data_IF_291081563945
#
_entry.id   IF_291081563945
#
_cell.length_a   1.000
_cell.length_b   1.000
_cell.length_c   1.000
_cell.angle_alpha   90.00
_cell.angle_beta   90.00
_cell.angle_gamma   90.00
#
_symmetry.space_group_name_H-M   'P 1'
#
loop_
_entity.id
_entity.type
_entity.pdbx_description
1 polymer ?
#
# COMPACT_ATOMS: atom_id res chain seq x y z
N UNK A 1 15.72 62.53 -2.06
CA UNK A 1 16.00 60.87 -2.87
C UNK A 1 15.49 60.00 -3.39
N UNK A 2 15.35 60.47 -4.48
CA UNK A 2 14.67 59.88 -5.95
C UNK A 2 15.04 58.54 -5.88
N UNK A 3 14.22 57.66 -5.17
CA UNK A 3 14.07 56.14 -5.41
C UNK A 3 14.08 55.94 -7.57
N UNK A 4 15.11 55.24 -8.11
CA UNK A 4 14.63 55.03 -9.58
C UNK A 4 14.19 53.09 -9.08
N UNK A 5 12.91 53.50 -9.04
CA UNK A 5 11.82 52.14 -9.50
C UNK A 5 12.12 51.36 -10.68
N UNK A 6 13.42 50.64 -10.73
CA UNK A 6 14.00 49.96 -12.09
C UNK A 6 12.60 48.70 -12.01
N UNK A 7 11.45 49.21 -12.90
CA UNK A 7 10.82 47.89 -13.59
C UNK A 7 11.53 47.10 -13.87
N UNK A 8 11.14 45.47 -14.02
CA UNK A 8 11.57 44.63 -14.58
C UNK A 8 11.05 44.67 -16.28
N UNK A 9 12.40 44.05 -17.36
CA UNK A 9 12.40 44.41 -18.92
C UNK A 9 11.28 43.28 -19.17
N UNK A 10 10.04 43.39 -19.85
CA UNK A 10 9.41 42.60 -20.74
C UNK A 10 9.92 41.04 -21.22
N UNK A 11 11.50 41.36 -21.73
CA UNK A 11 12.48 40.63 -22.28
C UNK A 11 12.97 39.84 -20.60
N UNK A 12 13.26 40.32 -19.52
CA UNK A 12 13.91 39.55 -18.61
C UNK A 12 12.18 38.72 -17.82
N UNK A 13 11.29 39.15 -18.11
CA UNK A 13 9.93 38.13 -18.09
C UNK A 13 9.73 37.13 -19.06
N UNK A 14 9.80 37.01 -20.19
CA UNK A 14 9.76 36.25 -21.11
C UNK A 14 10.95 35.27 -21.38
N UNK A 15 12.28 35.46 -20.71
CA UNK A 15 13.66 34.90 -20.83
C UNK A 15 13.19 33.93 -19.65
N UNK A 16 12.70 34.39 -18.55
CA UNK A 16 12.37 33.63 -17.27
C UNK A 16 11.17 31.89 -17.82
N UNK A 17 9.71 32.37 -18.17
CA UNK A 17 9.18 31.52 -18.65
C UNK A 17 9.30 30.57 -19.54
N UNK A 18 10.23 31.08 -20.79
CA UNK A 18 11.23 30.17 -21.70
C UNK A 18 11.75 29.36 -20.72
N UNK A 19 12.84 29.79 -20.02
CA UNK A 19 13.43 28.86 -18.85
C UNK A 19 13.05 27.58 -18.01
N UNK A 20 11.53 28.21 -17.35
CA UNK A 20 10.75 27.59 -16.66
C UNK A 20 9.72 26.34 -17.67
N UNK A 21 9.46 26.69 -18.77
CA UNK A 21 9.23 26.29 -19.39
C UNK A 21 9.60 25.01 -19.78
N UNK A 22 11.06 25.15 -20.34
CA UNK A 22 12.11 23.83 -20.91
C UNK A 22 12.16 23.12 -19.44
N UNK A 23 12.46 23.49 -18.36
CA UNK A 23 13.07 22.77 -17.17
C UNK A 23 11.20 22.24 -16.92
N UNK A 24 9.91 22.71 -16.91
CA UNK A 24 8.74 21.74 -16.78
C UNK A 24 8.88 20.63 -18.08
N UNK A 25 8.92 20.57 -18.95
CA UNK A 25 9.18 19.57 -20.22
C UNK A 25 9.83 18.07 -19.98
N UNK A 26 11.28 18.88 -19.11
CA UNK A 26 11.75 17.60 -19.11
C UNK A 26 11.60 17.08 -17.30
N UNK A 27 11.25 17.94 -16.47
CA UNK A 27 10.77 17.18 -15.19
C UNK A 27 10.00 16.64 -14.56
N UNK A 28 8.24 17.28 -15.79
CA UNK A 28 7.11 16.32 -15.75
C UNK A 28 7.30 14.98 -15.67
N UNK A 29 7.62 14.70 -16.95
CA UNK A 29 7.84 13.17 -17.14
C UNK A 29 8.81 12.53 -16.47
N UNK A 30 9.83 12.85 -15.70
CA UNK A 30 10.88 12.18 -14.53
C UNK A 30 9.72 12.00 -13.10
N UNK A 31 9.04 12.95 -12.68
CA UNK A 31 8.29 13.28 -11.85
C UNK A 31 7.09 12.26 -11.70
N UNK A 32 6.50 12.36 -12.55
CA UNK A 32 5.61 11.22 -13.05
C UNK A 32 5.81 9.65 -12.95
N UNK A 33 7.37 9.69 -13.50
CA UNK A 33 7.56 7.97 -13.27
C UNK A 33 8.26 7.58 -12.38
N UNK A 34 8.36 9.05 -11.36
CA UNK A 34 9.03 8.55 -9.95
C UNK A 34 7.69 8.89 -8.65
N UNK A 35 7.01 9.10 -9.11
CA UNK A 35 5.73 8.91 -8.22
C UNK A 35 5.13 7.62 -8.08
N UNK A 36 4.57 6.90 -9.71
CA UNK A 36 4.48 5.84 -9.93
C UNK A 36 5.32 4.69 -9.27
N UNK A 37 6.57 4.92 -9.26
CA UNK A 37 7.62 3.71 -8.21
C UNK A 37 7.72 3.76 -7.13
N UNK A 38 7.57 4.85 -7.19
CA UNK A 38 7.69 5.45 -4.84
C UNK A 38 5.96 4.56 -4.55
N UNK A 39 5.15 4.86 -5.19
CA UNK A 39 3.61 4.13 -5.27
C UNK A 39 3.90 2.87 -4.76
N UNK A 40 3.86 2.24 -5.86
CA UNK A 40 4.48 0.66 -5.89
C UNK A 40 5.44 -0.06 -4.82
N UNK A 41 6.35 0.89 -4.49
CA UNK A 41 7.29 0.24 -3.53
C UNK A 41 6.95 0.94 -1.98
N UNK A 42 6.23 1.64 -2.13
CA UNK A 42 5.33 2.31 -1.03
C UNK A 42 4.31 0.87 -0.68
N UNK A 43 3.57 0.23 -1.64
CA UNK A 43 2.60 -0.89 -1.36
C UNK A 43 3.54 -2.14 -1.45
N UNK A 44 4.24 -2.31 -1.77
CA UNK A 44 5.28 -3.64 -1.91
C UNK A 44 6.05 -3.75 -0.27
N UNK A 45 6.12 -2.40 0.83
CA UNK A 45 6.14 -2.16 2.20
C UNK A 45 4.85 -2.72 3.03
N UNK A 46 3.64 -2.91 2.30
CA UNK A 46 2.83 -2.71 3.18
C UNK A 46 1.96 -4.29 2.85
N UNK A 47 2.25 -4.47 1.68
CA UNK A 47 1.99 -6.02 1.27
C UNK A 47 3.30 -6.95 2.80
N UNK A 48 4.29 -6.91 2.43
CA UNK A 48 5.31 -7.60 2.95
C UNK A 48 4.97 -7.35 4.49
N UNK A 49 4.16 -6.00 5.08
CA UNK A 49 3.67 -6.66 6.66
C UNK A 49 2.48 -7.31 6.24
N UNK A 50 1.07 -7.58 5.37
CA UNK A 50 0.48 -8.82 5.47
C UNK A 50 0.84 -9.83 5.54
N UNK A 51 1.81 -10.26 4.72
CA UNK A 51 3.27 -11.57 4.72
C UNK A 51 3.11 -12.07 5.72
N UNK A 52 3.89 -10.93 6.56
CA UNK A 52 4.84 -10.57 8.09
C UNK A 52 3.41 -11.42 9.10
N UNK A 53 1.96 -10.68 9.22
CA UNK A 53 1.46 -11.05 9.83
C UNK A 53 0.39 -12.42 9.55
N UNK A 54 0.01 -12.92 8.05
CA UNK A 54 0.26 -14.20 8.18
C UNK A 54 0.96 -15.08 8.54
N UNK A 55 2.44 -14.94 8.40
CA UNK A 55 3.50 -15.55 9.28
C UNK A 55 3.19 -15.83 10.26
N UNK A 56 3.09 -14.51 11.52
CA UNK A 56 2.49 -14.45 12.90
C UNK A 56 1.40 -15.57 13.03
N UNK A 57 0.31 -15.22 12.73
CA UNK A 57 -0.89 -15.89 12.97
C UNK A 57 -0.46 -17.20 12.40
N UNK A 58 -0.10 -18.09 11.90
CA UNK A 58 0.23 -19.16 11.40
C UNK A 58 1.31 -19.56 12.30
N UNK A 59 2.05 -19.28 12.99
CA UNK A 59 2.78 -19.49 14.28
C UNK A 59 2.16 -19.17 15.44
N UNK A 60 1.42 -18.43 15.40
CA UNK A 60 0.70 -18.75 16.93
C UNK A 60 -0.27 -19.53 16.80
N UNK A 61 -0.86 -20.19 15.68
CA UNK A 61 -2.14 -21.51 15.41
C UNK A 61 -1.05 -22.43 15.82
N UNK A 62 -0.22 -22.57 15.22
CA UNK A 62 1.28 -24.13 15.40
C UNK A 62 1.17 -23.83 17.26
N UNK A 63 1.80 -23.28 17.81
CA UNK A 63 2.30 -22.92 19.19
C UNK A 63 1.02 -23.57 20.14
N UNK A 64 -0.14 -23.00 19.67
CA UNK A 64 -1.10 -24.09 20.17
C UNK A 64 -2.01 -24.60 19.82
N UNK A 65 -1.13 -25.47 19.25
CA UNK A 65 -1.82 -26.69 18.62
C UNK A 65 -2.67 -26.83 17.72
N UNK A 66 -3.10 -26.00 16.81
CA UNK A 66 -3.98 -26.18 15.66
C UNK A 66 -4.13 -26.45 15.02
N UNK A 67 -5.04 -27.09 13.85
CA UNK A 67 -4.81 -27.70 12.78
C UNK A 67 -5.91 -27.89 11.97
N UNK A 68 -5.71 -27.44 11.20
CA UNK A 68 -5.21 -26.78 10.24
C UNK A 68 -4.51 -25.36 10.26
N UNK A 69 -3.22 -25.09 11.10
CA UNK A 69 -2.66 -23.98 11.32
C UNK A 69 -2.63 -22.36 10.48
N UNK A 70 -3.19 -22.73 9.00
CA UNK A 70 -3.73 -21.95 8.33
C UNK A 70 -5.11 -21.52 7.98
N UNK A 71 -5.26 -20.42 7.82
CA UNK A 71 -6.59 -20.24 7.95
C UNK A 71 -7.54 -20.15 6.31
N UNK A 72 -8.38 -20.93 5.99
CA UNK A 72 -8.96 -21.43 4.81
C UNK A 72 -9.42 -19.65 3.82
N UNK A 73 -9.75 -18.88 4.69
CA UNK A 73 -10.18 -17.60 4.05
C UNK A 73 -9.18 -16.66 5.33
N UNK A 74 -9.02 -15.31 4.88
CA UNK A 74 -8.90 -14.25 6.06
C UNK A 74 -9.37 -13.35 6.23
N UNK A 75 -10.99 -13.79 6.13
CA UNK A 75 -12.44 -12.87 6.03
C UNK A 75 -13.52 -13.38 6.65
N UNK A 76 -13.13 -14.93 6.58
CA UNK A 76 -14.11 -15.67 7.98
C UNK A 76 -13.83 -16.25 9.17
N UNK A 77 -14.48 -16.45 10.00
CA UNK A 77 -14.85 -16.61 11.31
C UNK A 77 -14.44 -18.01 11.49
N UNK A 78 -12.91 -18.30 11.93
CA UNK A 78 -12.64 -19.63 11.63
C UNK A 78 -12.59 -19.97 13.55
N UNK A 79 -13.38 -20.53 14.42
CA UNK A 79 -13.90 -20.53 15.39
C UNK A 79 -12.81 -21.79 15.71
N UNK A 80 -12.05 -21.51 16.88
CA UNK A 80 -11.19 -22.43 17.05
C UNK A 80 -9.49 -21.95 17.33
N UNK A 81 -9.30 -20.85 16.54
CA UNK A 81 -8.04 -20.20 16.43
C UNK A 81 -7.83 -19.98 17.78
N UNK A 82 -6.18 -19.35 18.52
CA UNK A 82 -5.67 -18.68 19.14
C UNK A 82 -5.07 -17.32 18.85
N UNK A 83 -6.12 -17.08 18.33
CA UNK A 83 -5.75 -15.12 18.01
C UNK A 83 -7.38 -14.84 17.73
N UNK A 84 -7.65 -13.96 18.18
CA UNK A 84 -9.45 -13.54 18.18
C UNK A 84 -9.56 -12.87 16.84
N UNK A 85 -9.40 -13.77 16.24
CA UNK A 85 -10.50 -13.05 14.20
C UNK A 85 -11.87 -13.52 15.33
N UNK A 86 -12.60 -12.29 15.03
CA UNK A 86 -14.22 -12.50 15.52
C UNK A 86 -15.17 -11.61 14.53
N UNK A 87 -16.31 -11.83 14.37
CA UNK A 87 -17.15 -11.07 13.76
C UNK A 87 -17.24 -10.02 14.40
N UNK A 88 -16.44 -9.26 14.82
CA UNK A 88 -16.05 -8.22 14.87
C UNK A 88 -14.78 -7.12 14.47
N UNK A 89 -13.71 -8.62 14.30
CA UNK A 89 -12.79 -8.36 13.82
C UNK A 89 -12.25 -9.55 12.79
N UNK A 90 -12.26 -9.18 11.63
CA UNK A 90 -11.70 -10.26 10.90
C UNK A 90 -10.57 -10.41 10.75
N UNK A 91 -10.00 -12.17 10.24
CA UNK A 91 -8.75 -12.03 10.46
C UNK A 91 -7.71 -11.80 9.79
N UNK A 92 -8.38 -10.90 8.60
CA UNK A 92 -7.74 -9.95 7.70
C UNK A 92 -7.30 -8.75 8.52
N UNK A 93 -7.59 -7.91 9.75
CA UNK A 93 -7.69 -6.49 10.01
C UNK A 93 -6.83 -7.36 11.66
N UNK A 94 -6.97 -8.61 11.64
CA UNK A 94 -5.60 -9.40 13.00
C UNK A 94 -4.52 -9.31 12.21
N UNK A 95 -4.50 -9.56 10.95
CA UNK A 95 -3.31 -10.03 10.18
C UNK A 95 -2.57 -8.88 9.83
N UNK A 96 -3.42 -7.78 9.24
CA UNK A 96 -2.60 -6.30 9.56
C UNK A 96 -2.47 -5.73 10.69
N UNK A 97 -3.62 -6.02 12.12
CA UNK A 97 -2.18 -5.48 12.77
C UNK A 97 -0.73 -6.16 13.35
N UNK A 98 -1.15 -7.36 13.22
CA UNK A 98 0.41 -8.15 13.37
C UNK A 98 1.55 -7.61 12.73
N UNK A 99 0.96 -7.31 11.05
CA UNK A 99 2.06 -7.00 10.54
C UNK A 99 2.45 -5.57 10.50
N UNK A 100 2.13 -4.73 11.14
CA UNK A 100 2.29 -3.28 11.70
C UNK A 100 1.51 -2.69 10.53
N UNK A 101 0.47 -2.79 9.87
CA UNK A 101 -0.88 -1.87 8.80
C UNK A 101 -2.03 -1.60 9.50
N UNK A 102 -1.70 -0.58 8.80
CA UNK A 102 -2.96 0.06 9.33
C UNK A 102 -4.20 -0.42 8.36
N UNK A 103 -5.65 -0.53 8.78
CA UNK A 103 -6.69 -1.46 7.81
C UNK A 103 -7.06 -0.33 7.11
N UNK A 104 -7.02 1.17 7.15
CA UNK A 104 -7.62 2.16 6.17
C UNK A 104 -6.93 2.08 4.85
N UNK A 105 -7.69 1.22 3.98
CA UNK A 105 -7.18 1.33 2.53
C UNK A 105 -7.30 -0.05 1.83
N UNK A 106 -7.44 -1.19 2.65
CA UNK A 106 -7.70 -2.17 1.69
C UNK A 106 -9.00 -2.85 1.80
N UNK A 107 -9.15 -2.96 0.36
CA UNK A 107 -10.54 -3.41 0.01
C UNK A 107 -10.74 -5.13 -0.45
N UNK A 108 -11.79 -5.41 0.76
CA UNK A 108 -11.86 -6.87 -0.36
C UNK A 108 -12.77 -7.08 -1.46
N UNK A 109 -11.75 -7.73 -2.43
CA UNK A 109 -12.95 -7.58 -3.87
C UNK A 109 -13.48 -9.13 -4.32
N UNK A 110 -12.66 -10.06 -3.68
CA UNK A 110 -13.34 -11.46 -3.66
C UNK A 110 -12.90 -12.15 -2.35
N UNK A 111 -13.64 -13.40 -2.37
CA UNK A 111 -13.19 -14.59 -1.22
C UNK A 111 -12.03 -14.91 -0.69
N UNK A 112 -10.84 -14.10 -1.85
CA UNK A 112 -9.17 -14.61 -1.66
C UNK A 112 -8.77 -13.45 -2.08
N UNK A 113 -8.85 -12.54 -2.76
CA UNK A 113 -8.64 -11.28 -3.35
C UNK A 113 -8.80 -10.00 -2.33
N UNK A 114 -7.91 -9.14 -2.61
CA UNK A 114 -7.90 -7.89 -1.55
C UNK A 114 -6.93 -7.09 -2.73
N UNK A 115 -7.77 -5.61 -2.71
CA UNK A 115 -7.05 -4.70 -3.38
C UNK A 115 -6.03 -3.60 -2.36
N UNK A 116 -5.19 -3.24 -2.53
CA UNK A 116 -4.47 -2.53 -1.86
C UNK A 116 -5.02 -1.52 -1.59
N UNK A 117 -4.16 -0.85 -0.23
CA UNK A 117 -4.52 0.82 -0.10
C UNK A 117 -4.07 1.58 -1.34
N UNK A 118 -3.29 1.56 -2.15
CA UNK A 118 -2.97 2.25 -3.31
C UNK A 118 -3.57 2.17 -4.40
N UNK A 119 -4.95 2.94 -4.63
CA UNK A 119 -6.17 3.16 -5.25
C UNK A 119 -5.57 3.49 -6.95
N UNK A 120 -4.38 3.88 -7.16
CA UNK A 120 -3.45 5.02 -8.26
C UNK A 120 -2.91 3.64 -8.61
N UNK A 121 -1.86 2.65 -7.90
CA UNK A 121 -1.74 1.62 -8.89
C UNK A 121 -2.56 -0.15 -9.21
N UNK A 122 -3.64 -0.11 -8.20
CA UNK A 122 -4.92 -0.88 -8.42
C UNK A 122 -4.97 -2.32 -8.42
N UNK A 123 -3.75 -2.59 -7.70
CA UNK A 123 -2.91 -4.28 -7.74
C UNK A 123 -3.66 -4.34 -6.40
N UNK A 124 -4.00 -6.06 -7.11
CA UNK A 124 -4.71 -7.16 -6.79
C UNK A 124 -3.82 -8.20 -6.07
N UNK A 125 -4.07 -8.91 -5.00
CA UNK A 125 -3.55 -9.21 -3.94
C UNK A 125 -4.42 -10.76 -3.38
N UNK A 126 -4.05 -11.49 -3.75
CA UNK A 126 -4.61 -13.13 -3.83
C UNK A 126 -3.97 -13.95 -2.96
N UNK A 127 -4.68 -14.33 -1.55
CA UNK A 127 -4.18 -15.00 -0.72
C UNK A 127 -4.09 -16.79 -1.07
N UNK A 128 -3.65 -17.48 -0.36
CA UNK A 128 -3.42 -18.95 -0.87
C UNK A 128 -2.99 -19.53 -0.22
N UNK A 129 -4.42 -20.53 0.49
CA UNK A 129 -4.73 -20.79 1.93
C UNK A 129 -4.00 -22.37 2.08
N UNK A 130 -3.24 -22.57 1.15
CA UNK A 130 -2.62 -23.82 1.11
C UNK A 130 -1.52 -23.84 1.26
N UNK A 131 -0.97 -22.56 1.23
CA UNK A 131 0.90 -22.51 1.37
C UNK A 131 0.69 -20.44 2.41
N UNK A 132 -0.39 -20.67 2.98
CA UNK A 132 -0.80 -19.32 3.38
C UNK A 132 0.57 -17.44 2.58
N UNK A 133 0.26 -18.28 1.38
CA UNK A 133 1.15 -17.03 0.60
C UNK A 133 -0.44 -16.12 0.17
N UNK A 134 0.59 -14.52 0.21
CA UNK A 134 -0.19 -13.57 -0.55
C UNK A 134 0.61 -12.65 -1.73
N UNK A 135 -0.03 -13.26 -2.27
CA UNK A 135 0.84 -13.06 -4.07
C UNK A 135 0.07 -11.82 -4.94
N UNK A 136 0.82 -10.34 -5.13
CA UNK A 136 0.13 -9.50 -6.12
C UNK A 136 0.00 -10.09 -7.37
N UNK A 137 -1.09 -9.15 -8.26
CA UNK A 137 -1.12 -9.79 -9.67
C UNK A 137 -1.36 -8.15 -9.94
#
# INVERSE_FOLDING_TARGET
MNRKNQGFTLIELIMVIVILGILAAVAIPRFTNLSGQAATSAEEGVVGGVRAGIATLTAANAAAGITPNIPAVLDTIAAGFPVTCSNLTPCFDTVLAQGGVTSGGWIKTGALTYTGPDTATGLTYTYVPATGAFTGS
#
